data_IF_627696532338
#
_entry.id   IF_627696532338
#
_cell.length_a   1.000
_cell.length_b   1.000
_cell.length_c   1.000
_cell.angle_alpha   90.00
_cell.angle_beta   90.00
_cell.angle_gamma   90.00
#
_symmetry.space_group_name_H-M   'P 1'
#
loop_
_entity.id
_entity.type
_entity.pdbx_description
1 polymer ?
#
# COMPACT_ATOMS: atom_id res chain seq x y z
N UNK A 1 -23.63 -51.37 -10.03
CA UNK A 1 -24.21 -49.92 -10.13
C UNK A 1 -23.37 -48.99 -9.65
N UNK A 2 -22.16 -48.70 -9.60
CA UNK A 2 -21.74 -47.54 -9.22
C UNK A 2 -21.68 -46.09 -9.55
N UNK A 3 -22.48 -45.30 -9.09
CA UNK A 3 -22.72 -44.14 -9.54
C UNK A 3 -21.55 -43.45 -8.63
N UNK A 4 -20.27 -43.31 -10.24
CA UNK A 4 -19.18 -42.19 -10.22
C UNK A 4 -20.01 -40.98 -9.80
N UNK A 5 -19.73 -40.21 -8.43
CA UNK A 5 -20.12 -39.11 -8.37
C UNK A 5 -19.07 -38.23 -9.13
N UNK A 6 -20.00 -37.90 -10.07
CA UNK A 6 -19.72 -36.58 -11.54
C UNK A 6 -19.22 -35.68 -10.56
N UNK A 7 -18.10 -35.26 -10.93
CA UNK A 7 -17.35 -34.02 -11.15
C UNK A 7 -18.45 -32.82 -11.20
N UNK A 8 -19.06 -32.40 -10.32
CA UNK A 8 -20.24 -31.53 -10.79
C UNK A 8 -19.26 -30.34 -10.63
N UNK A 9 -18.94 -29.79 -12.16
CA UNK A 9 -18.15 -29.08 -11.99
C UNK A 9 -18.31 -27.46 -11.79
N UNK A 10 -17.65 -27.41 -10.47
CA UNK A 10 -18.44 -26.18 -9.57
C UNK A 10 -19.51 -25.30 -9.65
N UNK A 11 -20.37 -25.67 -8.98
CA UNK A 11 -21.71 -25.15 -8.95
C UNK A 11 -21.60 -23.65 -8.87
N UNK A 12 -22.13 -22.97 -9.91
CA UNK A 12 -21.76 -21.21 -10.07
C UNK A 12 -21.67 -20.64 -8.89
N UNK A 13 -22.69 -20.75 -8.12
CA UNK A 13 -23.36 -20.18 -6.91
C UNK A 13 -22.19 -20.20 -5.96
N UNK A 14 -21.61 -21.61 -5.77
CA UNK A 14 -20.54 -22.04 -4.58
C UNK A 14 -19.39 -20.91 -5.40
N UNK A 15 -18.91 -20.96 -6.80
CA UNK A 15 -17.23 -19.95 -7.16
C UNK A 15 -17.89 -18.96 -7.01
N UNK A 16 -19.22 -18.10 -7.21
CA UNK A 16 -19.36 -16.93 -6.97
C UNK A 16 -19.47 -16.48 -5.56
N UNK A 17 -19.89 -17.27 -4.48
CA UNK A 17 -19.84 -17.17 -2.94
C UNK A 17 -18.51 -16.86 -1.97
N UNK A 18 -17.55 -17.95 -2.69
CA UNK A 18 -16.46 -18.30 -1.97
C UNK A 18 -15.06 -17.75 -2.71
N UNK A 19 -14.70 -18.14 -4.22
CA UNK A 19 -13.96 -17.93 -4.92
C UNK A 19 -13.98 -16.27 -5.08
N UNK A 20 -14.95 -15.65 -5.60
CA UNK A 20 -14.57 -14.07 -5.02
C UNK A 20 -13.92 -13.10 -4.29
N UNK A 21 -15.03 -13.55 -2.78
CA UNK A 21 -13.75 -12.93 -1.72
C UNK A 21 -12.28 -13.43 -1.76
N UNK A 22 -12.37 -14.53 -1.76
CA UNK A 22 -10.71 -15.27 -1.98
C UNK A 22 -9.89 -14.84 -2.35
N UNK A 23 -10.26 -14.54 -4.14
CA UNK A 23 -9.47 -13.54 -4.76
C UNK A 23 -9.66 -11.94 -4.63
N UNK A 24 -10.46 -11.43 -4.02
CA UNK A 24 -10.41 -10.25 -3.81
C UNK A 24 -9.14 -10.16 -2.52
N UNK A 25 -9.40 -11.09 -1.63
CA UNK A 25 -8.28 -11.53 -0.12
C UNK A 25 -6.69 -11.30 -0.78
N UNK A 26 -6.94 -12.34 -1.57
CA UNK A 26 -5.52 -12.87 -2.24
C UNK A 26 -4.94 -11.48 -2.90
N UNK A 27 -5.62 -10.73 -3.56
CA UNK A 27 -5.24 -9.44 -4.18
C UNK A 27 -4.65 -8.59 -3.60
N UNK A 28 -5.44 -8.34 -2.07
CA UNK A 28 -5.21 -7.49 -0.75
C UNK A 28 -3.78 -7.58 -0.41
N UNK A 29 -3.56 -9.09 -0.06
CA UNK A 29 -2.37 -9.58 0.15
C UNK A 29 -0.77 -9.52 -0.56
N UNK A 30 -1.56 -9.58 -2.18
CA UNK A 30 -0.11 -9.44 -3.07
C UNK A 30 -0.08 -7.66 -3.10
N UNK A 31 -0.97 -6.78 -2.59
CA UNK A 31 -1.22 -5.37 -2.62
C UNK A 31 -0.20 -5.15 -1.18
N UNK A 32 -0.45 -5.23 -0.52
CA UNK A 32 0.14 -5.21 0.37
C UNK A 32 1.30 -5.51 1.16
N UNK A 33 2.06 -6.71 0.19
CA UNK A 33 3.27 -7.00 0.08
C UNK A 33 4.09 -6.04 -0.42
N UNK A 34 3.30 -5.41 -1.89
CA UNK A 34 3.95 -4.82 -3.02
C UNK A 34 4.09 -3.64 -2.63
N UNK A 35 3.42 -2.79 -1.80
CA UNK A 35 3.13 -1.72 -1.32
C UNK A 35 4.11 -1.52 0.41
N UNK A 36 4.26 -2.44 0.76
CA UNK A 36 5.32 -2.77 1.64
C UNK A 36 6.77 -3.00 1.14
N UNK A 37 6.78 -3.34 0.44
CA UNK A 37 8.05 -3.83 -0.43
C UNK A 37 8.45 -2.43 -0.80
N UNK A 38 7.86 -1.97 -1.26
CA UNK A 38 8.15 -0.71 -2.37
C UNK A 38 8.04 0.78 -1.84
N UNK A 39 7.78 0.81 0.10
CA UNK A 39 7.80 1.75 0.66
C UNK A 39 9.13 2.18 1.20
N UNK A 40 9.35 3.97 1.39
CA UNK A 40 10.78 4.66 1.63
C UNK A 40 10.95 3.76 2.70
N UNK A 41 12.20 3.70 2.63
CA UNK A 41 12.83 3.27 4.01
C UNK A 41 13.97 3.89 4.35
N UNK A 42 14.21 4.40 5.85
CA UNK A 42 14.92 5.84 6.25
C UNK A 42 16.43 4.91 6.55
N UNK A 43 17.17 5.01 5.77
CA UNK A 43 18.75 4.87 5.94
C UNK A 43 19.82 5.77 6.85
N UNK A 44 21.02 5.65 6.56
CA UNK A 44 22.25 6.57 7.12
C UNK A 44 23.28 6.41 5.81
N UNK A 45 23.87 7.47 5.96
CA UNK A 45 24.80 7.90 4.94
C UNK A 45 25.96 6.48 4.74
N UNK A 46 26.22 6.15 5.90
CA UNK A 46 27.37 4.56 6.01
C UNK A 46 26.33 3.75 5.35
N UNK A 47 24.96 3.35 4.99
CA UNK A 47 24.30 2.66 4.38
C UNK A 47 24.57 3.02 3.31
N UNK A 48 24.28 4.57 2.52
CA UNK A 48 24.17 4.62 1.25
C UNK A 48 25.75 4.12 0.41
N UNK A 49 27.27 4.76 1.47
CA UNK A 49 28.41 4.98 0.80
C UNK A 49 28.74 3.41 0.69
N UNK A 50 27.78 2.41 1.71
CA UNK A 50 27.89 1.07 1.03
C UNK A 50 27.13 0.63 0.09
N UNK A 51 25.86 0.97 -0.15
CA UNK A 51 25.08 0.47 -1.34
C UNK A 51 25.94 0.99 -2.71
N UNK A 52 26.77 2.14 -2.95
CA UNK A 52 27.32 2.79 -3.75
C UNK A 52 28.50 1.91 -3.82
N UNK A 53 29.19 1.94 -3.02
CA UNK A 53 30.76 0.76 -3.31
C UNK A 53 30.32 -0.74 -3.63
N UNK A 54 29.28 -1.05 -3.76
CA UNK A 54 28.77 -2.20 -4.03
C UNK A 54 28.07 -2.54 -5.47
N UNK A 55 27.60 -1.20 -6.20
CA UNK A 55 27.28 -1.36 -7.21
C UNK A 55 25.82 -1.04 -7.13
N UNK A 56 24.77 -0.71 -5.77
CA UNK A 56 23.69 -1.24 -5.76
C UNK A 56 22.63 -0.37 -5.82
N UNK A 57 22.87 1.09 -6.22
CA UNK A 57 22.57 1.87 -6.49
C UNK A 57 22.03 2.09 -8.32
N UNK A 58 20.74 2.12 -8.49
CA UNK A 58 19.81 2.62 -9.54
C UNK A 58 19.91 3.30 -9.83
N UNK A 59 19.06 4.50 -9.48
CA UNK A 59 18.78 5.76 -9.49
C UNK A 59 18.76 6.74 -8.27
N UNK A 60 19.39 7.81 -8.52
CA UNK A 60 20.02 8.62 -7.05
C UNK A 60 19.04 10.13 -7.45
N UNK A 61 18.63 10.72 -6.84
CA UNK A 61 18.13 11.95 -6.55
C UNK A 61 18.16 12.85 -5.56
N UNK A 62 17.67 13.77 -5.40
CA UNK A 62 17.90 15.30 -4.38
C UNK A 62 16.43 15.59 -4.27
N UNK A 63 15.93 15.30 -3.09
CA UNK A 63 14.19 15.49 -2.57
C UNK A 63 13.97 16.62 -1.24
N UNK A 64 13.16 17.02 -1.18
CA UNK A 64 12.52 18.03 -0.16
C UNK A 64 11.56 17.13 0.78
N UNK A 65 11.27 15.92 0.69
CA UNK A 65 10.38 15.28 1.26
C UNK A 65 9.47 14.81 0.43
N UNK A 66 8.48 14.44 0.50
CA UNK A 66 7.58 13.44 -0.07
C UNK A 66 6.56 14.52 -0.32
N UNK A 67 5.81 13.92 -1.34
CA UNK A 67 4.14 14.56 -2.00
C UNK A 67 3.07 13.85 -1.03
N UNK A 68 2.67 14.57 -0.45
CA UNK A 68 1.36 14.38 1.09
C UNK A 68 -0.01 14.19 -0.19
N UNK A 69 -0.84 13.27 -0.33
CA UNK A 69 -1.94 13.60 -1.25
C UNK A 69 -2.31 12.03 -1.85
N UNK A 70 -1.74 11.35 -2.16
CA UNK A 70 -2.07 9.87 -3.02
C UNK A 70 -3.27 9.38 -2.23
N UNK A 71 -4.32 8.45 -2.99
CA UNK A 71 -5.11 7.48 -2.62
C UNK A 71 -4.68 6.27 -2.06
N UNK A 72 -5.39 5.77 -0.87
CA UNK A 72 -4.48 4.43 -0.61
C UNK A 72 -3.90 3.68 -1.28
N UNK A 73 -2.58 3.29 -0.99
CA UNK A 73 -1.87 2.19 -2.16
C UNK A 73 -1.27 2.99 -3.51
N UNK A 74 -0.98 4.43 -3.37
CA UNK A 74 -0.04 4.90 -4.16
C UNK A 74 0.98 4.86 -3.11
N UNK A 75 2.32 4.81 -3.63
CA UNK A 75 3.55 5.24 -3.04
C UNK A 75 3.71 6.69 -2.76
N UNK A 76 4.15 6.91 -1.71
CA UNK A 76 4.80 8.41 -1.53
C UNK A 76 5.46 8.66 -2.94
N UNK A 77 5.92 9.29 -3.66
CA UNK A 77 6.48 9.93 -4.29
C UNK A 77 7.42 11.27 -3.95
N UNK A 78 9.28 11.18 -4.15
CA UNK A 78 9.76 11.95 -3.49
C UNK A 78 9.40 13.43 -4.43
N UNK A 79 9.65 15.09 -4.00
CA UNK A 79 9.59 15.60 -4.41
C UNK A 79 11.04 16.14 -4.46
N UNK A 80 10.93 16.06 -5.69
CA UNK A 80 12.44 16.40 -6.14
C UNK A 80 12.68 17.97 -6.27
N UNK A 81 13.93 18.46 -5.69
CA UNK A 81 14.42 19.94 -5.62
C UNK A 81 16.35 19.95 -5.97
N UNK A 82 16.46 21.32 -6.55
CA UNK A 82 17.69 21.55 -6.62
C UNK A 82 18.15 21.92 -5.17
N UNK A 83 19.39 21.36 -4.65
CA UNK A 83 19.39 21.67 -2.89
C UNK A 83 18.65 21.17 -1.86
N UNK A 84 17.93 20.35 -2.81
CA UNK A 84 17.64 19.45 -1.21
C UNK A 84 18.16 18.53 -0.38
N UNK A 85 17.56 18.54 0.64
CA UNK A 85 18.23 17.91 1.74
C UNK A 85 18.36 16.61 2.28
N UNK A 86 17.37 15.63 1.05
CA UNK A 86 17.49 14.59 1.20
C UNK A 86 17.64 14.04 0.05
N UNK A 87 18.72 12.73 0.12
CA UNK A 87 19.10 11.59 -1.26
C UNK A 87 17.81 10.61 -0.93
N UNK A 88 17.54 10.73 -1.99
CA UNK A 88 16.52 9.43 -2.62
C UNK A 88 16.89 8.42 -3.49
N UNK A 89 17.40 7.02 -3.43
CA UNK A 89 18.00 6.38 -4.27
C UNK A 89 17.01 4.69 -4.37
N UNK A 90 17.38 4.08 -5.32
CA UNK A 90 16.58 3.10 -5.72
C UNK A 90 17.46 1.70 -5.92
N UNK A 91 17.61 1.06 -5.36
CA UNK A 91 17.99 -0.57 -5.34
C UNK A 91 17.54 -1.76 -6.61
N UNK A 92 18.75 -2.80 -7.00
CA UNK A 92 17.63 -3.16 -8.25
C UNK A 92 17.19 -4.52 -7.69
N UNK A 93 16.65 -4.20 -6.45
CA UNK A 93 15.51 -5.10 -5.87
C UNK A 93 14.38 -4.22 -5.54
N UNK A 94 14.28 -3.55 -6.67
CA UNK A 94 12.53 -2.35 -5.81
C UNK A 94 12.61 -1.49 -4.94
N UNK A 95 13.83 -1.86 -3.62
CA UNK A 95 13.55 -1.17 -3.00
C UNK A 95 14.20 -0.08 -2.98
N UNK A 96 13.28 1.58 -2.59
CA UNK A 96 14.02 2.77 -2.46
C UNK A 96 14.15 3.20 -0.54
N UNK A 97 15.43 4.05 -0.72
CA UNK A 97 15.73 4.05 0.64
C UNK A 97 16.18 5.61 0.58
N UNK A 98 16.03 6.41 1.51
CA UNK A 98 16.74 7.80 1.97
C UNK A 98 17.20 8.37 3.28
N UNK A 99 18.19 8.94 2.97
CA UNK A 99 19.25 9.48 4.11
C UNK A 99 18.80 10.61 3.76
N UNK A 100 18.93 12.18 5.35
CA UNK A 100 19.39 13.11 5.24
C UNK A 100 20.51 13.64 4.94
N UNK A 101 21.06 13.88 3.92
CA UNK A 101 21.83 14.52 3.42
C UNK A 101 22.54 15.91 3.15
N UNK A 102 23.66 16.29 4.08
CA UNK A 102 23.88 18.08 3.25
C UNK A 102 24.12 18.11 1.59
N UNK A 103 23.80 19.05 1.77
CA UNK A 103 24.01 20.06 0.09
C UNK A 103 25.75 19.54 -0.25
N UNK A 104 26.40 20.18 0.51
CA UNK A 104 27.52 19.68 0.46
C UNK A 104 28.12 19.28 1.93
N UNK A 105 28.87 18.23 1.62
CA UNK A 105 30.03 17.53 2.95
C UNK A 105 30.31 19.17 3.41
N UNK A 106 30.34 19.10 4.79
CA UNK A 106 30.99 20.02 5.98
C UNK A 106 32.31 20.07 5.72
N UNK A 107 32.86 18.95 5.73
CA UNK A 107 34.48 18.21 5.63
C UNK A 107 35.17 18.85 4.12
N UNK A 108 34.37 18.09 3.22
CA UNK A 108 34.90 18.22 1.72
C UNK A 108 34.49 19.34 0.90
N UNK A 109 33.62 19.88 0.95
CA UNK A 109 32.53 21.17 0.43
C UNK A 109 32.13 20.08 -1.21
N UNK A 110 32.44 18.59 -0.71
CA UNK A 110 31.86 18.07 -2.29
C UNK A 110 29.85 17.40 -2.08
N UNK A 111 29.59 17.54 -2.91
CA UNK A 111 28.03 17.03 -3.12
C UNK A 111 28.21 15.72 -3.51
N UNK A 112 27.82 14.27 -2.34
CA UNK A 112 27.69 13.16 -2.78
C UNK A 112 27.35 13.11 -4.06
N UNK A 113 26.03 13.45 -4.88
CA UNK A 113 26.03 13.41 -6.50
C UNK A 113 27.19 13.58 -7.34
N UNK A 114 27.79 14.45 -7.02
CA UNK A 114 29.40 14.71 -7.71
C UNK A 114 30.28 13.23 -7.38
N UNK A 115 30.34 12.06 -6.97
CA UNK A 115 30.36 10.87 -7.10
C UNK A 115 29.57 10.59 -8.54
N UNK A 116 31.01 9.86 -9.18
CA UNK A 116 30.52 9.12 -10.73
C UNK A 116 29.81 8.11 -10.13
N UNK A 117 30.16 7.91 -9.77
CA UNK A 117 29.34 6.28 -9.72
C UNK A 117 27.51 6.54 -9.54
N UNK A 118 27.50 8.09 -8.64
CA UNK A 118 26.17 8.13 -8.39
C UNK A 118 25.69 8.84 -10.10
N UNK A 119 26.42 9.41 -10.42
CA UNK A 119 26.10 9.87 -11.89
C UNK A 119 25.49 9.39 -12.99
N UNK A 120 26.29 7.74 -12.74
CA UNK A 120 25.33 6.67 -13.66
C UNK A 120 24.19 6.62 -13.27
N UNK A 121 23.86 6.47 -11.93
CA UNK A 121 22.40 6.17 -11.58
C UNK A 121 21.17 7.53 -11.56
N UNK A 122 21.80 8.63 -11.91
CA UNK A 122 21.11 9.91 -12.43
C UNK A 122 20.43 9.69 -13.78
N UNK A 123 21.11 8.92 -14.44
CA UNK A 123 21.06 8.99 -15.61
C UNK A 123 19.50 8.13 -16.30
N UNK A 124 19.41 6.91 -15.32
CA UNK A 124 18.08 6.02 -15.28
C UNK A 124 17.07 6.69 -14.62
N UNK A 125 16.41 7.97 -15.26
CA UNK A 125 14.97 8.00 -14.94
C UNK A 125 14.20 7.43 -15.41
N UNK A 126 12.94 7.20 -14.60
CA UNK A 126 11.81 6.33 -15.43
C UNK A 126 12.45 4.97 -15.76
N UNK A 127 11.37 4.01 -15.43
CA UNK A 127 11.59 2.25 -15.66
C UNK A 127 12.20 1.68 -14.93
N UNK A 128 12.59 2.05 -13.19
CA UNK A 128 13.43 1.04 -12.53
C UNK A 128 12.08 0.00 -12.13
N UNK A 129 12.88 -1.13 -11.55
CA UNK A 129 11.69 -2.65 -11.14
C UNK A 129 11.16 -1.88 -9.55
N UNK A 130 11.64 -0.82 -8.72
CA UNK A 130 10.85 0.24 -7.93
C UNK A 130 9.64 0.28 -8.67
N UNK A 131 9.41 1.36 -9.52
CA UNK A 131 8.31 1.97 -10.10
C UNK A 131 7.58 0.87 -10.75
N UNK A 132 7.83 -0.35 -11.51
CA UNK A 132 7.12 -1.52 -11.75
C UNK A 132 6.59 -1.81 -10.54
N UNK A 133 6.73 -2.21 -9.43
CA UNK A 133 6.36 -2.71 -8.50
C UNK A 133 5.73 -1.58 -7.73
N UNK A 134 5.46 -0.77 -7.62
CA UNK A 134 4.63 0.51 -7.20
C UNK A 134 3.55 0.41 -8.13
N UNK A 135 3.36 0.35 -9.33
CA UNK A 135 3.06 0.94 -10.21
C UNK A 135 1.47 -0.04 -10.44
N UNK A 136 2.01 -1.51 -10.07
CA UNK A 136 1.46 -2.80 -9.74
C UNK A 136 0.45 -2.80 -8.16
N UNK A 137 1.19 -2.24 -7.41
CA UNK A 137 0.54 -2.10 -5.98
C UNK A 137 -0.50 -1.25 -6.70
N UNK A 138 0.13 0.25 -7.12
CA UNK A 138 -1.22 1.20 -7.71
C UNK A 138 -2.42 0.74 -8.27
N UNK A 139 -2.16 -0.16 -9.15
CA UNK A 139 -2.96 -0.75 -10.42
C UNK A 139 -4.15 -1.83 -9.17
N UNK A 140 -3.72 -2.53 -8.71
CA UNK A 140 -4.06 -3.64 -7.47
C UNK A 140 -5.14 -2.83 -6.62
N UNK A 141 -4.51 -1.76 -6.04
CA UNK A 141 -5.82 -0.79 -5.21
C UNK A 141 -6.38 -0.17 -5.86
N UNK A 142 -6.41 0.10 -7.22
CA UNK A 142 -7.57 0.70 -7.97
C UNK A 142 -8.39 -0.58 -8.13
N UNK A 143 -8.35 -1.76 -8.32
CA UNK A 143 -9.16 -2.67 -8.66
C UNK A 143 -9.76 -3.07 -7.73
N UNK A 144 -9.03 -3.35 -6.94
CA UNK A 144 -9.46 -3.63 -5.47
C UNK A 144 -10.92 -2.28 -4.94
N UNK A 145 -10.16 -1.43 -5.12
CA UNK A 145 -11.31 0.10 -4.63
C UNK A 145 -12.22 0.24 -5.51
N UNK A 146 -12.18 0.41 -7.10
CA UNK A 146 -13.10 0.46 -8.21
C UNK A 146 -13.81 -0.88 -7.98
N UNK A 147 -13.51 -1.88 -7.90
CA UNK A 147 -14.03 -3.27 -7.81
C UNK A 147 -15.13 -3.08 -6.99
N UNK A 148 -14.81 -2.77 -5.34
CA UNK A 148 -15.67 -3.10 -4.21
C UNK A 148 -16.66 -1.92 -4.33
N UNK A 149 -16.41 -0.96 -4.76
CA UNK A 149 -17.58 0.30 -5.60
C UNK A 149 -18.50 0.28 -5.97
N UNK A 150 -17.94 -1.02 -7.30
CA UNK A 150 -19.08 -1.17 -8.39
C UNK A 150 -20.00 -2.20 -7.15
N UNK A 151 -19.25 -3.00 -6.54
CA UNK A 151 -20.21 -4.00 -5.88
C UNK A 151 -21.17 -3.63 -4.82
N UNK A 152 -20.54 -2.24 -4.72
CA UNK A 152 -21.52 -1.54 -3.55
C UNK A 152 -22.83 -0.86 -3.97
N UNK A 153 -22.33 -0.44 -5.34
CA UNK A 153 -23.43 0.64 -5.55
C UNK A 153 -24.27 -0.52 -6.38
N UNK A 154 -23.74 -1.21 -7.25
CA UNK A 154 -24.92 -2.23 -8.21
C UNK A 154 -25.23 -3.99 -7.87
N UNK A 155 -24.36 -3.94 -6.72
CA UNK A 155 -24.85 -5.18 -6.13
C UNK A 155 -26.10 -5.24 -5.00
N UNK A 156 -26.27 -6.39 -4.39
CA UNK A 156 -27.55 -6.70 -3.21
C UNK A 156 -27.48 -5.33 -2.48
N UNK A 157 -28.50 -5.30 -1.92
CA UNK A 157 -27.80 -4.37 -0.58
C UNK A 157 -27.93 -5.20 0.26
N UNK A 158 -26.79 -3.96 1.27
CA UNK A 158 -26.14 -4.67 2.44
C UNK A 158 -26.75 -5.17 3.41
N UNK A 159 -26.84 -6.43 3.99
CA UNK A 159 -27.81 -6.74 5.40
C UNK A 159 -27.49 -6.16 6.42
N UNK A 160 -26.51 -5.63 7.01
CA UNK A 160 -25.86 -4.82 8.09
C UNK A 160 -26.05 -3.74 8.23
N UNK A 161 -25.56 -3.15 7.32
CA UNK A 161 -25.59 -1.19 7.14
C UNK A 161 -26.30 -1.15 6.19
N UNK A 162 -26.93 0.35 5.64
CA UNK A 162 -27.01 1.30 4.47
C UNK A 162 -25.53 1.32 3.70
N UNK A 163 -25.58 1.37 2.09
CA UNK A 163 -24.54 1.45 1.35
C UNK A 163 -24.02 2.62 1.64
N UNK A 164 -24.29 3.55 2.39
CA UNK A 164 -23.61 4.93 2.57
C UNK A 164 -22.57 4.47 4.36
N UNK A 165 -23.19 3.60 4.96
CA UNK A 165 -22.19 3.11 6.08
C UNK A 165 -21.40 2.10 5.24
N UNK A 166 -21.77 1.48 4.57
CA UNK A 166 -20.16 0.78 4.00
C UNK A 166 -19.48 1.50 3.09
N UNK A 167 -19.72 2.69 2.49
CA UNK A 167 -19.42 3.51 2.06
C UNK A 167 -18.28 4.40 2.71
N UNK A 168 -18.57 4.72 3.73
CA UNK A 168 -17.67 5.61 5.04
C UNK A 168 -16.63 4.91 5.91
N UNK A 169 -17.15 2.93 5.79
CA UNK A 169 -15.92 2.28 6.40
C UNK A 169 -14.81 1.93 5.25
N UNK A 170 -15.52 1.34 4.18
CA UNK A 170 -14.83 1.30 2.84
C UNK A 170 -13.20 2.55 2.50
N UNK A 171 -13.70 3.71 3.30
CA UNK A 171 -12.39 4.66 2.94
C UNK A 171 -11.11 4.49 4.62
N UNK A 172 -11.79 3.18 5.22
CA UNK A 172 -10.69 2.90 6.25
C UNK A 172 -9.34 2.78 5.44
N UNK A 173 -7.89 3.38 6.11
CA UNK A 173 -6.69 3.33 5.75
C UNK A 173 -6.70 1.40 5.61
N UNK A 174 -5.27 1.18 4.19
CA UNK A 174 -5.08 0.02 3.93
C UNK A 174 -6.03 -0.78 3.97
N UNK A 175 -6.82 -0.37 3.06
CA UNK A 175 -8.24 -1.04 2.45
C UNK A 175 -8.88 -1.81 3.75
N UNK A 176 -8.67 -1.88 4.73
CA UNK A 176 -9.20 -2.91 5.80
C UNK A 176 -10.58 -2.53 5.87
N UNK A 177 -11.41 -1.54 5.56
CA UNK A 177 -12.99 -1.51 5.23
C UNK A 177 -14.09 -2.04 4.29
N UNK A 178 -12.87 -2.55 2.94
CA UNK A 178 -13.09 -3.49 2.57
C UNK A 178 -13.11 -4.69 2.36
N UNK A 179 -12.19 -5.38 3.21
CA UNK A 179 -11.77 -6.57 3.93
C UNK A 179 -12.84 -6.69 4.60
N UNK A 180 -13.40 -6.05 5.96
CA UNK A 180 -14.23 -5.40 7.27
C UNK A 180 -16.24 -6.09 6.36
N UNK A 181 -15.89 -5.18 4.92
CA UNK A 181 -17.20 -5.66 3.88
C UNK A 181 -17.06 -6.78 3.87
N UNK A 182 -16.52 -7.82 3.07
CA UNK A 182 -16.19 -8.29 2.50
C UNK A 182 -16.37 -9.50 3.73
N UNK A 183 -15.84 -9.74 4.65
CA UNK A 183 -15.76 -10.77 5.77
C UNK A 183 -17.47 -10.46 5.87
N UNK A 184 -18.10 -9.11 6.27
CA UNK A 184 -19.33 -9.33 7.12
C UNK A 184 -20.58 -9.26 5.90
N UNK A 185 -20.58 -9.07 5.03
CA UNK A 185 -21.45 -9.21 3.68
C UNK A 185 -21.06 -10.25 2.81
N UNK A 186 -19.99 -10.68 2.56
CA UNK A 186 -19.96 -11.84 1.39
C UNK A 186 -19.69 -13.04 2.55
N UNK A 187 -19.27 -13.42 3.32
CA UNK A 187 -18.51 -14.74 4.22
C UNK A 187 -19.80 -14.94 5.12
N UNK A 188 -20.68 -13.97 5.47
CA UNK A 188 -21.55 -13.84 6.62
C UNK A 188 -22.61 -13.71 6.05
N UNK A 189 -22.77 -13.41 4.85
CA UNK A 189 -24.44 -12.80 4.40
C UNK A 189 -25.46 -13.70 4.87
N UNK A 190 -25.06 -14.92 5.06
CA UNK A 190 -26.51 -16.01 5.20
C UNK A 190 -26.77 -15.82 6.50
N UNK A 191 -26.18 -15.21 7.53
CA UNK A 191 -26.87 -14.87 8.60
C UNK A 191 -27.57 -13.73 9.00
N UNK A 192 -29.08 -14.34 9.54
CA UNK A 192 -30.36 -13.73 9.14
C UNK A 192 -30.09 -11.80 10.28
N UNK A 193 -30.34 -11.15 9.50
CA UNK A 193 -30.04 -9.59 10.49
C UNK A 193 -31.25 -9.42 11.94
N UNK A 194 -29.94 -10.16 12.85
CA UNK A 194 -30.39 -10.02 14.14
C UNK A 194 -30.94 -8.82 14.88
N UNK A 195 -30.30 -7.80 13.90
CA UNK A 195 -30.42 -6.01 14.39
C UNK A 195 -30.83 -5.31 13.24
N UNK A 196 -31.27 -4.18 13.74
CA UNK A 196 -31.73 -3.10 12.68
C UNK A 196 -30.68 -2.49 12.00
N UNK A 197 -30.61 -2.70 11.07
CA UNK A 197 -29.78 -1.50 9.74
C UNK A 197 -29.05 -0.99 10.46
N UNK A 198 -27.26 -0.51 10.18
CA UNK A 198 -26.81 1.01 11.01
C UNK A 198 -26.75 1.85 10.23
N UNK A 199 -27.32 2.70 10.09
CA UNK A 199 -27.27 3.90 10.10
C UNK A 199 -26.03 4.72 8.82
N UNK A 200 -25.95 5.31 7.89
CA UNK A 200 -24.88 6.42 7.42
C UNK A 200 -23.60 6.53 8.45
N UNK A 201 -24.48 7.61 9.40
CA UNK A 201 -24.24 8.58 9.78
C UNK A 201 -22.95 7.04 11.01
N UNK A 202 -23.34 6.46 11.46
CA UNK A 202 -22.14 5.39 12.26
C UNK A 202 -21.38 5.15 11.49
N UNK A 203 -21.55 4.89 10.09
CA UNK A 203 -20.20 4.31 9.41
C UNK A 203 -18.97 5.83 9.56
N UNK A 204 -19.41 7.32 9.37
CA UNK A 204 -18.73 8.12 8.95
C UNK A 204 -18.00 7.95 10.72
N UNK A 205 -18.77 7.99 12.09
CA UNK A 205 -18.26 7.78 13.09
C UNK A 205 -17.31 6.38 13.25
N UNK A 206 -18.29 5.62 13.01
CA UNK A 206 -16.42 4.17 12.36
C UNK A 206 -15.71 4.59 11.58
N UNK A 207 -15.31 5.13 10.69
CA UNK A 207 -14.56 5.68 9.79
C UNK A 207 -13.38 6.11 10.89
N UNK A 208 -13.98 7.42 10.98
CA UNK A 208 -13.36 8.57 12.49
C UNK A 208 -12.19 7.90 13.35
N UNK A 209 -13.44 7.19 13.97
CA UNK A 209 -12.58 5.94 15.45
C UNK A 209 -11.63 5.04 14.64
N UNK A 210 -11.92 4.15 13.63
CA UNK A 210 -11.00 3.19 13.02
C UNK A 210 -9.97 3.63 12.08
N UNK A 211 -9.85 4.99 12.08
CA UNK A 211 -8.86 5.38 11.09
C UNK A 211 -7.85 6.24 12.19
N UNK A 212 -8.49 6.92 13.68
CA UNK A 212 -7.06 6.89 14.95
C UNK A 212 -6.53 5.57 14.96
N UNK A 213 -7.65 4.46 15.65
CA UNK A 213 -7.36 3.36 16.04
C UNK A 213 -5.92 2.53 15.17
N UNK A 214 -6.36 2.73 13.30
CA UNK A 214 -5.27 2.52 13.00
C UNK A 214 -4.07 2.96 13.00
N UNK A 215 -4.01 4.24 13.10
CA UNK A 215 -3.15 5.12 13.00
C UNK A 215 -2.20 5.35 14.18
N UNK A 216 -3.02 5.04 15.29
CA UNK A 216 -2.27 4.45 17.04
C UNK A 216 -1.66 3.36 16.75
N UNK A 217 -2.18 1.91 16.02
CA UNK A 217 -1.49 1.22 15.87
C UNK A 217 -0.20 1.14 15.07
N UNK A 218 -0.31 2.02 13.99
CA UNK A 218 0.96 2.22 13.25
C UNK A 218 2.27 2.82 13.79
N UNK A 219 1.59 4.01 14.73
CA UNK A 219 2.82 4.63 15.39
C UNK A 219 2.92 3.63 16.74
N UNK A 220 2.41 2.30 17.15
CA UNK A 220 2.72 1.91 17.91
C UNK A 220 3.77 1.22 17.35
N UNK A 221 3.75 0.78 16.18
CA UNK A 221 4.57 -0.72 15.85
C UNK A 221 5.95 -0.43 14.84
N UNK A 222 5.41 0.99 14.48
CA UNK A 222 6.91 1.82 14.33
C UNK A 222 7.73 2.32 15.67
N UNK A 223 7.33 2.73 16.75
CA UNK A 223 8.13 2.47 17.97
C UNK A 223 8.53 1.24 18.44
N UNK A 224 7.81 0.07 18.26
CA UNK A 224 8.70 -0.84 18.92
C UNK A 224 9.93 -1.58 17.93
N UNK A 225 9.11 -1.70 16.90
CA UNK A 225 10.08 -2.05 15.48
C UNK A 225 11.22 -1.45 14.83
N UNK A 226 11.19 -0.09 15.05
CA UNK A 226 11.96 0.70 14.26
C UNK A 226 11.36 1.31 12.98
N UNK A 227 11.95 2.25 12.11
CA UNK A 227 11.37 2.65 10.75
C UNK A 227 11.71 1.31 9.68
N UNK A 228 12.57 0.22 9.89
CA UNK A 228 12.95 -0.72 9.08
C UNK A 228 11.63 -1.47 8.71
N UNK A 229 10.90 -2.00 9.93
CA UNK A 229 9.86 -3.24 9.89
C UNK A 229 8.75 -2.06 9.32
N UNK A 230 8.24 -1.24 10.02
CA UNK A 230 7.03 -0.19 9.61
C UNK A 230 7.70 1.41 9.10
N UNK A 231 7.61 0.70 7.36
CA UNK A 231 8.26 2.35 6.89
C UNK A 231 7.26 3.42 6.79
N UNK A 232 7.54 4.46 6.68
CA UNK A 232 7.03 5.60 6.77
C UNK A 232 6.83 6.13 8.34
N UNK A 233 7.67 6.38 9.13
CA UNK A 233 7.24 7.21 10.95
C UNK A 233 8.14 8.46 10.63
#
# INVERSE_FOLDING_TARGET
MIDRPGAALLDRAWLRRRALPLAVVLCWLVWAALAWWTAPRAADEAELERDLAAGRVVTMARADGWQTGGTWGRRPEPRYGEGAWMLVWTRPDGQIRYAAVPVEDPETGADPLADPRARDATTHYGDTLADALANAAGLLALVIGAGWLLMLVAGPPPVVGTRWFWFWIGLLPFGLGVLAWLHRERWRGDLPAARPRRSGWSGLGGLLLGGIVVSVAVAVLAALFGGYVVPGG
#
